data_IF_377690676057
#
_entry.id   IF_377690676057
#
_cell.length_a   1.000
_cell.length_b   1.000
_cell.length_c   1.000
_cell.angle_alpha   90.00
_cell.angle_beta   90.00
_cell.angle_gamma   90.00
#
_symmetry.space_group_name_H-M   'P 1'
#
loop_
_entity.id
_entity.type
_entity.pdbx_description
1 polymer ?
#
# COMPACT_ATOMS: atom_id res chain seq x y z
N UNK A 1 -16.83 -8.69 -27.12
CA UNK A 1 -17.36 -7.63 -26.18
C UNK A 1 -17.68 -8.23 -24.35
N UNK A 2 -16.93 -7.67 -24.24
CA UNK A 2 -17.20 -8.08 -22.35
C UNK A 2 -17.80 -7.03 -22.01
N UNK A 3 -17.53 -5.58 -21.91
CA UNK A 3 -18.62 -4.59 -21.50
C UNK A 3 -18.30 -3.15 -22.37
N UNK A 4 -19.20 -2.70 -22.54
CA UNK A 4 -19.24 -1.40 -23.64
C UNK A 4 -19.92 -0.27 -22.46
N UNK A 5 -19.41 0.74 -22.04
CA UNK A 5 -19.97 1.92 -21.77
C UNK A 5 -19.21 3.12 -22.45
N UNK A 6 -20.68 4.00 -22.68
CA UNK A 6 -20.67 4.92 -23.57
C UNK A 6 -21.35 6.48 -22.63
N UNK A 7 -20.98 7.16 -22.77
CA UNK A 7 -20.81 9.05 -21.75
C UNK A 7 -21.33 8.49 -20.48
N UNK A 8 -20.94 7.50 -19.93
CA UNK A 8 -21.21 7.26 -18.31
C UNK A 8 -21.20 7.68 -17.69
N UNK A 9 -21.66 8.66 -16.55
CA UNK A 9 -21.51 8.92 -15.53
C UNK A 9 -22.17 8.41 -14.13
N UNK A 10 -20.98 8.15 -13.00
CA UNK A 10 -21.64 7.15 -11.92
C UNK A 10 -21.46 8.27 -10.89
N UNK A 11 -22.55 7.92 -9.83
CA UNK A 11 -22.26 8.75 -8.18
C UNK A 11 -21.11 7.81 -7.45
N UNK A 12 -19.87 8.58 -7.13
CA UNK A 12 -19.07 8.70 -6.02
C UNK A 12 -19.45 9.06 -4.61
N UNK A 13 -19.83 10.15 -4.60
CA UNK A 13 -20.51 10.86 -3.51
C UNK A 13 -21.37 12.01 -4.39
N UNK A 14 -22.16 12.10 -3.10
CA UNK A 14 -23.28 13.19 -3.70
C UNK A 14 -22.73 14.78 -4.20
N UNK A 15 -21.22 14.86 -4.26
CA UNK A 15 -20.92 15.97 -5.06
C UNK A 15 -19.33 15.52 -5.91
N UNK A 16 -19.22 14.27 -5.84
CA UNK A 16 -18.42 13.74 -6.96
C UNK A 16 -18.77 12.56 -7.87
N UNK A 17 -18.41 12.81 -8.91
CA UNK A 17 -18.75 12.05 -10.11
C UNK A 17 -17.65 11.02 -11.36
N UNK A 18 -18.55 10.31 -11.39
CA UNK A 18 -16.57 9.47 -12.06
C UNK A 18 -17.41 9.43 -13.64
N UNK A 19 -16.89 10.19 -14.44
CA UNK A 19 -17.48 10.42 -15.97
C UNK A 19 -16.17 9.52 -16.78
N UNK A 20 -16.85 8.21 -18.18
CA UNK A 20 -16.48 7.60 -18.54
C UNK A 20 -16.67 7.95 -19.90
N UNK A 21 -16.24 9.25 -21.00
CA UNK A 21 -16.63 8.76 -22.44
C UNK A 21 -17.17 7.42 -23.31
N UNK A 22 -15.73 6.95 -23.36
CA UNK A 22 -16.14 5.68 -24.11
C UNK A 22 -15.03 4.41 -23.11
N UNK A 23 -15.39 3.35 -22.53
CA UNK A 23 -14.73 2.37 -22.65
C UNK A 23 -15.05 1.03 -22.82
N UNK A 24 -14.47 0.39 -24.08
CA UNK A 24 -15.01 -0.75 -24.00
C UNK A 24 -13.45 -2.06 -24.02
N UNK A 25 -14.17 -2.91 -23.25
CA UNK A 25 -13.52 -4.47 -23.02
C UNK A 25 -13.72 -5.53 -23.81
N UNK A 26 -12.54 -6.21 -24.23
CA UNK A 26 -12.96 -7.47 -25.52
C UNK A 26 -12.84 -8.66 -23.87
N UNK A 27 -13.23 -9.66 -24.45
CA UNK A 27 -13.16 -11.01 -23.36
C UNK A 27 -11.57 -11.68 -23.59
N UNK A 28 -11.05 -11.69 -22.42
CA UNK A 28 -9.67 -12.19 -22.38
C UNK A 28 -8.95 -11.42 -22.55
N UNK A 29 -8.97 -10.23 -22.54
CA UNK A 29 -8.29 -8.85 -22.74
C UNK A 29 -7.89 -8.21 -21.73
N UNK A 30 -6.47 -7.92 -21.63
CA UNK A 30 -5.95 -7.16 -20.01
C UNK A 30 -6.13 -5.94 -20.94
N UNK A 31 -7.03 -4.97 -19.66
CA UNK A 31 -6.73 -3.54 -19.70
C UNK A 31 -5.89 -3.04 -18.56
N UNK A 32 -4.71 -1.83 -18.58
CA UNK A 32 -4.46 -0.91 -17.62
C UNK A 32 -4.46 0.52 -17.53
N UNK A 33 -4.83 0.50 -16.22
CA UNK A 33 -5.69 1.64 -16.26
C UNK A 33 -4.33 2.62 -15.69
N UNK A 34 -4.12 3.25 -15.66
CA UNK A 34 -3.03 4.61 -15.03
C UNK A 34 -3.66 6.11 -14.58
N UNK A 35 -2.92 6.73 -13.10
CA UNK A 35 -3.39 7.84 -13.22
C UNK A 35 -2.81 7.98 -11.51
N UNK A 36 -3.04 9.61 -11.49
CA UNK A 36 -2.37 9.92 -10.01
C UNK A 36 -3.79 9.67 -8.49
N UNK A 37 -3.11 9.96 -7.54
CA UNK A 37 -3.67 9.20 -6.66
C UNK A 37 -4.75 10.93 -6.52
N UNK A 38 -6.09 10.27 -6.19
CA UNK A 38 -7.31 10.62 -6.14
C UNK A 38 -7.98 11.14 -7.51
N UNK A 39 -7.29 10.94 -8.84
CA UNK A 39 -7.70 10.93 -10.21
C UNK A 39 -9.23 9.75 -10.17
N UNK A 40 -9.73 9.24 -9.18
CA UNK A 40 -10.81 8.36 -9.28
C UNK A 40 -10.80 6.57 -9.73
N UNK A 41 -9.60 6.24 -9.42
CA UNK A 41 -8.92 4.93 -9.89
C UNK A 41 -9.68 3.79 -9.10
N UNK A 42 -9.94 3.86 -7.41
CA UNK A 42 -10.58 2.90 -7.00
C UNK A 42 -12.36 3.09 -6.80
N UNK A 43 -12.71 4.30 -7.78
CA UNK A 43 -14.47 4.75 -7.55
C UNK A 43 -14.32 4.03 -9.21
N UNK A 44 -13.18 3.93 -10.13
CA UNK A 44 -13.25 2.99 -11.75
C UNK A 44 -13.51 1.38 -11.26
N UNK A 45 -12.65 0.91 -10.30
CA UNK A 45 -12.71 -0.66 -9.81
C UNK A 45 -13.98 -1.02 -9.31
N UNK A 46 -14.90 0.00 -8.59
CA UNK A 46 -16.00 0.10 -8.14
C UNK A 46 -17.34 0.02 -8.98
N UNK A 47 -17.09 1.19 -10.02
CA UNK A 47 -18.00 1.04 -11.03
C UNK A 47 -18.17 -0.24 -11.92
N UNK A 48 -16.44 -0.66 -12.20
CA UNK A 48 -16.41 -2.08 -13.16
C UNK A 48 -17.60 -3.27 -12.34
N UNK A 49 -17.57 -3.57 -11.37
CA UNK A 49 -18.30 -4.38 -10.34
C UNK A 49 -19.46 -3.76 -10.04
N UNK A 50 -20.12 -3.26 -10.57
CA UNK A 50 -21.42 -2.44 -10.25
C UNK A 50 -21.74 -1.91 -8.83
N UNK A 51 -20.69 -1.51 -7.98
CA UNK A 51 -20.84 -0.96 -6.52
C UNK A 51 -21.28 0.45 -6.65
N UNK A 52 -21.21 1.19 -7.94
CA UNK A 52 -21.91 2.39 -8.28
C UNK A 52 -22.80 2.86 -8.54
N UNK A 53 -23.68 3.56 -8.42
CA UNK A 53 -24.91 4.00 -9.26
C UNK A 53 -24.66 4.68 -10.52
N UNK A 54 -25.07 4.10 -11.66
CA UNK A 54 -25.01 5.08 -12.56
C UNK A 54 -26.33 5.75 -13.03
N UNK A 55 -26.18 7.73 -13.16
CA UNK A 55 -26.80 8.29 -13.45
C UNK A 55 -26.73 8.68 -14.34
N UNK A 56 -26.32 8.77 -15.44
CA UNK A 56 -26.66 8.77 -17.04
C UNK A 56 -25.44 7.70 -17.51
N UNK A 57 -25.75 7.96 -19.04
CA UNK A 57 -25.08 6.83 -19.92
C UNK A 57 -26.00 5.47 -20.31
N UNK A 58 -25.21 4.68 -21.13
CA UNK A 58 -25.30 3.64 -21.59
C UNK A 58 -25.10 2.53 -21.38
N UNK A 59 -24.76 1.77 -20.26
CA UNK A 59 -23.69 0.31 -20.03
C UNK A 59 -23.89 -0.74 -20.71
N UNK A 60 -23.92 -1.46 -21.84
CA UNK A 60 -23.92 -2.58 -22.34
C UNK A 60 -23.32 -3.53 -21.60
N UNK A 61 -24.06 -4.55 -21.52
CA UNK A 61 -23.09 -5.83 -20.85
C UNK A 61 -22.47 -5.81 -19.29
N UNK A 62 -22.77 -5.95 -18.57
CA UNK A 62 -22.51 -5.61 -17.31
C UNK A 62 -21.90 -7.34 -16.55
N UNK A 63 -20.33 -7.61 -16.90
CA UNK A 63 -19.57 -8.64 -16.51
C UNK A 63 -19.78 -8.97 -15.09
N UNK A 64 -20.20 -10.23 -14.72
CA UNK A 64 -19.47 -10.74 -13.54
C UNK A 64 -18.11 -10.65 -13.13
N UNK A 65 -18.04 -9.48 -12.42
CA UNK A 65 -16.83 -8.51 -12.14
C UNK A 65 -16.32 -8.69 -10.52
N UNK A 66 -15.09 -9.29 -10.67
CA UNK A 66 -14.36 -9.19 -8.95
C UNK A 66 -13.36 -8.57 -8.43
N UNK A 67 -13.24 -7.56 -7.62
CA UNK A 67 -12.36 -6.68 -7.07
C UNK A 67 -11.42 -7.07 -6.12
N UNK A 68 -10.23 -7.05 -6.72
CA UNK A 68 -9.07 -7.18 -5.59
C UNK A 68 -8.81 -6.09 -5.06
N UNK A 69 -8.64 -5.62 -3.75
CA UNK A 69 -7.56 -3.90 -3.43
C UNK A 69 -6.45 -4.54 -2.43
N UNK A 70 -6.11 -3.90 -2.04
CA UNK A 70 -5.39 -3.71 -0.53
C UNK A 70 -5.80 -3.49 0.09
N UNK A 71 -7.14 -2.83 0.23
CA UNK A 71 -7.63 -2.52 0.97
C UNK A 71 -8.78 -3.67 1.69
N UNK A 72 -9.05 -4.24 0.82
CA UNK A 72 -9.46 -5.50 1.50
C UNK A 72 -8.05 -6.52 2.02
N UNK A 73 -7.17 -6.45 1.97
CA UNK A 73 -6.14 -7.57 2.52
C UNK A 73 -6.01 -6.73 4.13
N UNK A 74 -5.93 -5.34 3.95
CA UNK A 74 -5.89 -5.24 5.49
C UNK A 74 -7.01 -4.84 6.38
N UNK A 75 -8.47 -4.77 5.62
CA UNK A 75 -9.71 -5.07 6.31
C UNK A 75 -9.93 -6.30 6.66
N UNK A 76 -9.71 -7.37 6.40
CA UNK A 76 -9.44 -8.83 6.81
C UNK A 76 -8.85 -8.86 8.07
N UNK A 77 -7.77 -8.47 8.16
CA UNK A 77 -6.60 -8.34 9.33
C UNK A 77 -7.15 -7.70 10.34
N UNK A 78 -7.87 -6.69 10.30
CA UNK A 78 -8.67 -6.22 10.97
C UNK A 78 -9.60 -6.95 11.52
N UNK A 79 -10.61 -7.34 10.88
CA UNK A 79 -11.48 -7.82 11.14
C UNK A 79 -10.92 -9.41 11.72
N UNK A 80 -10.18 -10.01 11.93
CA UNK A 80 -9.41 -11.15 12.79
C UNK A 80 -8.82 -10.42 13.90
N UNK A 81 -8.66 -9.47 13.70
CA UNK A 81 -7.70 -8.88 15.13
C UNK A 81 -8.86 -7.98 16.16
N UNK A 82 -9.89 -7.86 15.51
CA UNK A 82 -11.18 -7.37 16.16
C UNK A 82 -12.38 -8.60 16.79
N UNK A 83 -11.98 -9.36 16.36
CA UNK A 83 -12.76 -11.13 16.52
C UNK A 83 -12.39 -11.58 18.19
N UNK A 84 -10.62 -11.35 17.84
CA UNK A 84 -9.98 -12.25 19.01
C UNK A 84 -9.86 -11.05 20.51
N UNK A 85 -10.06 -10.01 19.88
CA UNK A 85 -9.91 -8.79 21.16
C UNK A 85 -11.22 -8.66 21.91
N UNK A 86 -12.30 -9.36 21.62
CA UNK A 86 -13.30 -9.90 22.33
C UNK A 86 -12.74 -10.89 23.91
N UNK A 87 -13.34 -9.85 25.01
CA UNK A 87 -13.37 -10.83 26.20
C UNK A 87 -13.91 -12.38 26.25
N UNK A 88 -14.17 -13.16 25.24
CA UNK A 88 -14.77 -14.30 25.18
C UNK A 88 -14.13 -15.18 24.26
N UNK A 89 -13.13 -14.64 23.51
CA UNK A 89 -12.51 -15.03 22.55
C UNK A 89 -11.74 -17.04 23.25
N UNK A 90 -12.06 -18.09 22.55
CA UNK A 90 -11.55 -19.34 23.21
C UNK A 90 -9.70 -19.38 22.47
N UNK A 91 -9.30 -20.25 23.73
CA UNK A 91 -8.14 -20.38 23.55
C UNK A 91 -7.41 -20.82 21.91
N UNK A 92 -8.67 -21.51 21.14
CA UNK A 92 -8.33 -21.71 20.09
C UNK A 92 -8.56 -20.80 18.75
N UNK A 93 -9.14 -20.06 19.56
CA UNK A 93 -9.20 -18.47 18.30
C UNK A 93 -7.67 -17.60 18.38
N UNK A 94 -6.98 -18.05 19.26
CA UNK A 94 -6.25 -16.71 19.08
C UNK A 94 -5.06 -16.50 17.82
N UNK A 95 -5.16 -18.08 17.41
CA UNK A 95 -4.27 -18.11 16.37
C UNK A 95 -4.99 -17.20 14.97
N UNK A 96 -6.03 -16.79 14.70
CA UNK A 96 -6.83 -16.40 13.70
C UNK A 96 -7.56 -17.13 12.57
N UNK A 97 -8.30 -16.94 11.34
CA UNK A 97 -8.56 -17.60 10.66
C UNK A 97 -6.85 -18.13 9.75
N UNK A 98 -7.06 -19.39 8.99
CA UNK A 98 -6.48 -20.35 8.16
C UNK A 98 -6.32 -19.46 6.37
N UNK A 99 -5.67 -19.47 5.91
CA UNK A 99 -5.65 -19.44 4.59
C UNK A 99 -6.52 -20.31 3.88
N UNK A 100 -6.69 -21.48 4.31
CA UNK A 100 -7.87 -22.38 3.81
C UNK A 100 -9.41 -22.43 4.39
N UNK A 101 -9.92 -21.99 5.48
CA UNK A 101 -11.00 -21.42 6.22
C UNK A 101 -11.21 -20.04 5.06
N UNK A 102 -10.45 -18.99 4.95
CA UNK A 102 -10.90 -18.01 3.64
C UNK A 102 -11.95 -18.70 2.78
N UNK A 103 -10.95 -20.04 1.89
CA UNK A 103 -11.08 -19.87 0.35
C UNK A 103 -12.24 -21.28 0.97
N UNK A 104 -12.24 -22.11 1.68
CA UNK A 104 -13.53 -22.88 2.09
C UNK A 104 -15.18 -22.17 2.04
N UNK A 105 -14.95 -20.88 2.30
CA UNK A 105 -16.00 -20.08 2.27
C UNK A 105 -16.80 -20.29 0.86
N UNK A 106 -16.08 -20.04 0.08
CA UNK A 106 -15.84 -20.21 -1.73
C UNK A 106 -16.37 -21.25 -2.23
N UNK A 107 -15.62 -22.39 -2.22
CA UNK A 107 -15.33 -23.72 -2.87
C UNK A 107 -15.06 -24.48 -2.49
N UNK A 108 -15.39 -25.74 -3.00
CA UNK A 108 -15.10 -26.67 -2.32
C UNK A 108 -13.99 -27.33 -2.34
N UNK A 109 -13.15 -28.23 -0.97
CA UNK A 109 -11.88 -28.48 -1.25
C UNK A 109 -11.06 -29.01 -2.48
N UNK A 110 -12.26 -29.63 -3.18
CA UNK A 110 -10.83 -30.19 -4.76
C UNK A 110 -11.01 -29.26 -5.42
N UNK A 111 -11.50 -28.05 -5.57
CA UNK A 111 -11.33 -26.41 -6.58
C UNK A 111 -10.04 -25.96 -6.02
N UNK A 112 -9.94 -25.78 -4.88
CA UNK A 112 -8.73 -25.13 -3.52
C UNK A 112 -7.79 -25.78 -4.01
N UNK A 113 -7.87 -27.04 -4.05
CA UNK A 113 -6.57 -27.80 -3.44
C UNK A 113 -5.70 -27.57 -5.38
N UNK A 114 -6.36 -27.60 -6.32
CA UNK A 114 -6.14 -27.63 -7.92
C UNK A 114 -5.42 -25.97 -7.94
N UNK A 115 -6.64 -25.19 -7.67
CA UNK A 115 -5.95 -23.49 -7.60
C UNK A 115 -4.89 -23.12 -6.77
N UNK A 116 -4.63 -23.92 -5.47
CA UNK A 116 -3.68 -23.43 -4.93
C UNK A 116 -2.60 -23.79 -5.34
N UNK A 117 -2.54 -25.15 -5.69
CA UNK A 117 -1.74 -25.88 -6.07
C UNK A 117 -1.27 -24.56 -7.82
N UNK A 118 -1.79 -24.77 -8.14
CA UNK A 118 -1.35 -23.86 -9.63
C UNK A 118 -1.12 -22.41 -9.34
N UNK A 119 -1.24 -21.34 -8.46
CA UNK A 119 -0.46 -20.38 -7.81
C UNK A 119 0.37 -20.68 -7.18
N UNK A 120 0.99 -21.62 -6.69
CA UNK A 120 2.25 -21.84 -5.55
C UNK A 120 1.98 -21.59 -4.18
N UNK A 121 0.33 -22.26 -3.63
CA UNK A 121 0.19 -21.71 -2.69
C UNK A 121 -0.59 -22.34 -1.69
N UNK A 122 -0.02 -23.55 -1.96
CA UNK A 122 -1.21 -25.04 -1.49
C UNK A 122 -0.26 -25.11 -0.01
N UNK A 123 0.92 -24.91 0.02
CA UNK A 123 1.82 -24.54 1.43
C UNK A 123 1.25 -23.79 2.58
N UNK A 124 0.72 -22.73 2.03
CA UNK A 124 0.24 -21.92 2.96
C UNK A 124 -0.91 -22.15 3.51
N UNK A 125 -1.77 -23.07 3.05
CA UNK A 125 -3.04 -23.41 3.33
C UNK A 125 -3.60 -23.39 4.70
N UNK A 126 -2.83 -24.39 5.70
CA UNK A 126 -2.91 -24.04 7.12
C UNK A 126 -2.58 -23.29 7.99
N UNK A 127 -1.61 -22.21 7.80
CA UNK A 127 -1.07 -21.35 7.93
C UNK A 127 -2.22 -20.05 8.46
N UNK A 128 -2.21 -19.25 9.51
CA UNK A 128 -3.29 -18.29 9.97
C UNK A 128 -2.56 -16.72 9.01
N UNK A 129 -3.76 -16.38 8.48
CA UNK A 129 -3.74 -15.08 7.09
C UNK A 129 -2.80 -14.31 7.42
N UNK A 130 -2.89 -13.66 9.11
CA UNK A 130 -2.23 -12.78 9.36
C UNK A 130 -0.53 -13.03 9.67
N UNK A 131 -0.26 -13.78 9.36
CA UNK A 131 1.09 -14.93 9.37
C UNK A 131 2.09 -14.51 7.65
N UNK A 132 0.99 -14.35 6.67
CA UNK A 132 1.36 -14.64 5.27
C UNK A 132 2.16 -13.38 5.38
N UNK A 133 3.57 -13.46 4.59
CA UNK A 133 3.84 -11.97 3.74
C UNK A 133 2.22 -11.48 2.94
N UNK A 134 2.92 -10.11 2.33
CA UNK A 134 1.93 -9.04 1.68
C UNK A 134 1.95 -9.81 0.35
N UNK A 135 2.78 -10.63 -0.22
CA UNK A 135 2.63 -10.88 -1.30
C UNK A 135 1.88 -12.46 -1.36
N UNK A 136 2.49 -13.68 -0.21
CA UNK A 136 1.57 -14.40 -0.16
C UNK A 136 0.18 -14.16 0.16
N UNK A 137 -0.50 -13.24 1.35
CA UNK A 137 -1.51 -12.65 1.63
C UNK A 137 -2.43 -12.73 0.34
N UNK A 138 -1.74 -11.78 -0.80
CA UNK A 138 -2.08 -11.17 -2.22
C UNK A 138 -2.29 -12.38 -2.74
N UNK A 139 -1.78 -13.87 -3.00
CA UNK A 139 -1.60 -14.71 -3.78
C UNK A 139 -3.20 -15.87 -3.34
N UNK A 140 -3.34 -15.36 -2.07
CA UNK A 140 -4.47 -15.96 -1.05
C UNK A 140 -5.87 -15.68 -1.97
N UNK A 141 -5.47 -13.88 -1.80
CA UNK A 141 -6.91 -13.28 -1.99
C UNK A 141 -7.31 -13.38 -3.53
N UNK A 142 -5.95 -13.59 -4.12
CA UNK A 142 -6.55 -13.75 -5.57
C UNK A 142 -7.05 -15.31 -6.02
N UNK A 143 -6.68 -16.34 -5.66
CA UNK A 143 -7.15 -17.26 -5.05
C UNK A 143 -9.04 -17.44 -4.53
N UNK A 144 -9.09 -17.01 -4.04
CA UNK A 144 -10.06 -16.08 -3.42
C UNK A 144 -11.03 -15.42 -4.47
N UNK A 145 -10.42 -14.57 -5.18
CA UNK A 145 -11.49 -14.26 -6.39
C UNK A 145 -11.30 -15.11 -7.23
N UNK A 146 -10.68 -15.76 -7.71
CA UNK A 146 -10.44 -16.43 -9.14
C UNK A 146 -11.31 -17.77 -8.83
N UNK A 147 -11.83 -18.52 -7.52
CA UNK A 147 -12.66 -19.38 -7.06
C UNK A 147 -14.53 -18.69 -7.05
N UNK A 148 -14.35 -18.11 -7.63
CA UNK A 148 -15.85 -17.19 -8.15
C UNK A 148 -16.17 -17.22 -9.13
N UNK A 149 -15.22 -17.61 -10.09
CA UNK A 149 -14.89 -18.09 -11.75
C UNK A 149 -15.43 -16.36 -12.32
N UNK A 150 -15.14 -15.55 -12.03
CA UNK A 150 -15.07 -13.89 -12.45
C UNK A 150 -14.90 -14.08 -13.86
N UNK A 151 -15.90 -13.22 -14.61
CA UNK A 151 -15.88 -13.37 -16.00
C UNK A 151 -15.01 -11.74 -16.09
N UNK A 152 -14.81 -11.07 -15.08
CA UNK A 152 -13.53 -9.76 -15.42
C UNK A 152 -13.16 -9.73 -13.77
N UNK A 153 -11.69 -9.84 -13.93
CA UNK A 153 -10.95 -9.44 -12.44
C UNK A 153 -10.31 -8.01 -12.52
N UNK A 154 -10.99 -7.13 -11.55
CA UNK A 154 -10.56 -6.33 -11.65
C UNK A 154 -9.47 -5.57 -9.89
N UNK A 155 -8.05 -5.58 -10.38
CA UNK A 155 -7.19 -5.12 -9.74
C UNK A 155 -6.82 -4.02 -9.67
N UNK A 156 -6.99 -3.43 -8.10
CA UNK A 156 -6.99 -1.87 -7.96
C UNK A 156 -5.69 -2.06 -6.86
N UNK A 157 -4.52 -1.28 -7.74
CA UNK A 157 -2.91 -1.40 -6.85
C UNK A 157 -2.87 -2.32 -6.51
N UNK A 158 -2.72 -3.73 -7.15
CA UNK A 158 -2.08 -4.78 -6.77
C UNK A 158 -0.94 -4.93 -6.59
N UNK A 159 0.09 -4.14 -7.18
CA UNK A 159 1.58 -3.89 -6.64
C UNK A 159 2.28 -3.13 -5.53
N UNK A 160 1.04 -2.63 -4.44
CA UNK A 160 1.45 -1.69 -3.59
C UNK A 160 1.73 -2.43 -2.62
N UNK A 161 2.78 -2.11 -1.80
CA UNK A 161 3.32 -2.54 -0.17
C UNK A 161 3.88 -3.91 -1.15
N UNK A 162 4.19 -4.67 -1.86
CA UNK A 162 5.40 -5.78 -2.67
C UNK A 162 6.49 -5.08 -2.77
N UNK A 163 7.48 -5.70 -2.40
CA UNK A 163 8.41 -5.80 -3.15
C UNK A 163 9.48 -6.60 -4.12
N UNK A 164 10.18 -6.27 -4.57
CA UNK A 164 10.58 -6.38 -6.00
C UNK A 164 10.52 -7.90 -6.75
N UNK A 165 10.53 -9.09 -5.15
CA UNK A 165 10.51 -10.58 -6.13
C UNK A 165 9.27 -10.89 -6.01
N UNK A 166 8.11 -10.12 -5.04
CA UNK A 166 6.88 -10.62 -4.67
C UNK A 166 5.87 -9.71 -5.67
N UNK A 167 6.29 -8.84 -6.43
CA UNK A 167 5.82 -8.16 -7.82
C UNK A 167 5.96 -8.52 -8.92
N UNK A 168 7.43 -9.22 -9.04
CA UNK A 168 7.76 -9.42 -10.01
C UNK A 168 7.14 -10.92 -10.55
N UNK A 169 6.75 -11.90 -9.54
CA UNK A 169 6.00 -13.10 -9.31
C UNK A 169 4.58 -12.63 -9.23
N UNK A 170 3.64 -11.46 -8.87
CA UNK A 170 2.59 -11.42 -9.04
C UNK A 170 2.32 -10.69 -10.22
N UNK A 171 3.37 -10.24 -11.34
CA UNK A 171 2.99 -9.84 -12.50
C UNK A 171 2.77 -10.93 -13.86
N UNK A 172 4.31 -12.14 -13.32
CA UNK A 172 3.76 -13.11 -14.11
C UNK A 172 2.60 -13.81 -14.04
N UNK A 173 2.61 -14.28 -12.85
CA UNK A 173 1.28 -14.82 -12.10
C UNK A 173 -0.16 -14.16 -13.62
N UNK A 174 -0.12 -12.77 -13.44
CA UNK A 174 -1.38 -12.31 -13.52
C UNK A 174 -0.86 -12.81 -15.32
N UNK A 175 0.09 -12.26 -15.91
CA UNK A 175 0.94 -13.25 -17.23
C UNK A 175 0.39 -14.23 -17.90
N UNK A 176 -0.01 -14.90 -16.63
CA UNK A 176 -0.02 -16.29 -16.85
C UNK A 176 -2.17 -16.60 -17.35
N UNK A 177 -2.68 -16.20 -16.25
CA UNK A 177 -4.15 -16.07 -15.99
C UNK A 177 -4.54 -15.72 -17.84
N UNK A 178 -4.23 -14.01 -18.34
CA UNK A 178 -4.45 -13.71 -18.81
C UNK A 178 -4.06 -14.27 -20.45
N UNK A 179 -3.10 -14.84 -20.52
CA UNK A 179 -2.83 -15.99 -21.69
C UNK A 179 -4.17 -17.10 -21.19
N UNK A 180 -4.43 -17.97 -20.13
CA UNK A 180 -5.12 -18.84 -20.41
C UNK A 180 -6.67 -17.59 -20.38
N UNK A 181 -6.56 -16.88 -20.99
CA UNK A 181 -8.28 -16.26 -21.39
C UNK A 181 -8.96 -14.95 -20.45
N UNK A 182 -8.24 -15.60 -18.87
CA UNK A 182 -8.80 -14.34 -18.08
C UNK A 182 -8.84 -12.96 -18.58
N UNK A 183 -10.23 -12.17 -18.41
CA UNK A 183 -9.93 -10.87 -18.46
C UNK A 183 -9.64 -10.51 -17.24
N UNK A 184 -8.77 -8.96 -17.68
CA UNK A 184 -8.15 -8.19 -16.42
C UNK A 184 -8.11 -6.82 -16.90
N UNK A 185 -8.63 -6.43 -15.46
CA UNK A 185 -8.43 -4.58 -15.41
C UNK A 185 -7.10 -4.46 -14.68
N UNK A 186 -6.03 -3.87 -14.50
CA UNK A 186 -5.08 -3.09 -13.94
C UNK A 186 -5.23 -1.70 -13.45
N UNK A 187 -5.52 -1.59 -12.67
CA UNK A 187 -5.48 -0.18 -11.74
C UNK A 187 -4.48 0.06 -11.12
N UNK A 188 -3.31 0.73 -11.53
CA UNK A 188 -1.66 1.03 -11.40
C UNK A 188 -1.63 2.27 -10.80
N UNK A 189 -0.31 3.10 -10.09
CA UNK A 189 -0.27 3.81 -9.55
C UNK A 189 1.05 4.59 -10.65
N UNK A 190 1.81 3.82 -11.25
CA UNK A 190 3.06 3.91 -11.52
C UNK A 190 3.00 3.35 -13.16
N UNK A 191 3.62 4.07 -14.19
CA UNK A 191 3.65 3.91 -15.10
C UNK A 191 4.70 2.62 -15.83
N UNK A 192 5.80 1.77 -14.91
CA UNK A 192 6.47 0.91 -14.72
C UNK A 192 5.79 -0.49 -14.34
N UNK A 193 4.69 -0.22 -13.90
CA UNK A 193 3.88 -0.73 -12.92
C UNK A 193 2.66 -1.55 -14.66
N UNK A 194 2.48 -0.84 -15.72
CA UNK A 194 2.03 -1.36 -16.64
C UNK A 194 2.43 -2.57 -17.25
N UNK A 195 1.47 -3.78 -17.44
CA UNK A 195 2.30 -4.73 -18.29
C UNK A 195 2.43 -4.64 -19.29
N UNK A 196 3.90 -5.34 -19.79
CA UNK A 196 3.90 -5.53 -20.97
C UNK A 196 2.77 -6.58 -22.20
N UNK A 197 2.13 -6.98 -21.54
CA UNK A 197 1.08 -8.30 -21.69
C UNK A 197 -0.23 -7.17 -21.67
N UNK A 198 -0.64 -6.39 -21.81
CA UNK A 198 -1.81 -5.55 -21.28
C UNK A 198 -1.72 -4.79 -22.89
N UNK A 199 -3.39 -5.28 -23.66
CA UNK A 199 -3.81 -4.72 -24.93
C UNK A 199 -4.32 -3.31 -24.84
N UNK A 200 -4.68 -2.88 -23.70
CA UNK A 200 -5.07 -1.67 -23.79
C UNK A 200 -4.63 -0.74 -22.44
N UNK A 201 -4.62 1.07 -22.65
CA UNK A 201 -4.04 1.35 -21.85
C UNK A 201 -5.15 2.62 -21.81
N UNK A 202 -5.99 2.62 -20.37
CA UNK A 202 -6.68 4.04 -19.79
C UNK A 202 -5.69 4.63 -18.96
N UNK A 203 -6.07 6.05 -19.33
CA UNK A 203 -5.97 7.27 -18.60
C UNK A 203 -6.74 7.66 -17.55
N UNK A 204 -6.63 7.84 -16.26
CA UNK A 204 -7.53 8.27 -15.71
C UNK A 204 -7.21 9.61 -14.78
N UNK A 205 -8.18 10.88 -15.04
CA UNK A 205 -7.34 12.10 -13.83
C UNK A 205 -8.78 12.71 -13.90
N UNK A 206 -8.71 13.36 -12.59
CA UNK A 206 -10.00 14.30 -12.14
C UNK A 206 -11.38 13.36 -12.20
N UNK A 207 -11.10 12.49 -11.99
CA UNK A 207 -12.21 11.01 -12.07
C UNK A 207 -12.96 10.92 -13.67
N UNK A 208 -12.47 11.13 -14.45
CA UNK A 208 -12.26 11.14 -15.84
C UNK A 208 -11.58 10.29 -16.35
N UNK A 209 -12.26 9.56 -17.50
CA UNK A 209 -11.33 8.81 -18.04
C UNK A 209 -10.97 9.35 -19.18
N UNK A 210 -10.25 10.08 -19.54
CA UNK A 210 -9.32 11.00 -20.16
C UNK A 210 -9.09 10.35 -21.77
N UNK A 211 -8.25 9.35 -21.58
CA UNK A 211 -8.18 8.48 -22.88
C UNK A 211 -7.68 7.07 -23.07
N UNK A 212 -8.19 6.24 -23.65
CA UNK A 212 -8.16 4.85 -23.95
C UNK A 212 -7.20 4.57 -25.25
N UNK A 213 -6.70 3.71 -25.17
CA UNK A 213 -5.69 3.33 -26.95
C UNK A 213 -4.63 2.12 -26.44
N UNK A 214 -4.27 1.86 -27.81
CA UNK A 214 -2.83 0.75 -27.45
C UNK A 214 -1.71 1.45 -26.61
N UNK A 215 -1.55 0.53 -25.55
CA UNK A 215 -0.36 1.14 -24.69
C UNK A 215 0.94 1.91 -25.60
N UNK A 216 1.62 1.08 -26.38
CA UNK A 216 2.37 1.77 -27.41
C UNK A 216 2.25 3.13 -28.23
N UNK A 217 1.11 3.41 -28.60
CA UNK A 217 0.64 4.58 -28.86
C UNK A 217 0.23 5.63 -28.08
N UNK A 218 0.07 5.23 -26.44
CA UNK A 218 -0.20 6.34 -25.80
C UNK A 218 1.02 6.28 -25.21
N UNK A 219 1.93 5.68 -24.13
CA UNK A 219 2.82 6.15 -23.95
C UNK A 219 4.08 6.81 -24.73
N UNK A 220 4.10 7.02 -25.65
CA UNK A 220 4.74 7.58 -26.70
C UNK A 220 4.18 9.15 -26.99
N UNK A 221 3.04 9.13 -26.20
CA UNK A 221 1.98 10.92 -26.14
C UNK A 221 2.88 11.48 -25.47
N UNK A 222 3.27 13.11 -25.97
CA UNK A 222 3.78 13.64 -24.85
C UNK A 222 2.95 14.26 -23.76
N UNK A 223 2.33 13.96 -23.78
CA UNK A 223 1.35 14.14 -22.49
C UNK A 223 1.22 13.27 -21.33
N UNK A 224 1.69 11.94 -21.99
CA UNK A 224 1.85 11.01 -21.48
C UNK A 224 3.20 10.96 -20.78
N UNK A 225 3.99 11.38 -21.74
CA UNK A 225 6.02 11.73 -21.18
C UNK A 225 5.76 13.03 -19.69
N UNK A 226 4.40 14.23 -19.53
CA UNK A 226 4.70 14.91 -18.95
C UNK A 226 3.91 14.45 -17.50
N UNK A 227 3.21 13.15 -17.24
CA UNK A 227 2.51 12.85 -16.73
C UNK A 227 3.30 11.68 -15.73
N UNK A 228 4.05 11.25 -16.45
CA UNK A 228 5.47 10.45 -16.17
C UNK A 228 5.74 11.17 -15.34
N UNK A 229 6.69 12.09 -15.94
CA UNK A 229 7.89 12.84 -15.27
C UNK A 229 7.09 13.72 -13.93
N UNK A 230 7.58 13.48 -12.99
CA UNK A 230 6.92 14.44 -12.06
C UNK A 230 7.34 15.78 -12.10
N UNK A 231 7.91 16.60 -12.99
CA UNK A 231 8.21 17.85 -13.33
C UNK A 231 7.09 18.87 -12.89
N UNK A 232 6.16 18.87 -12.42
CA UNK A 232 5.30 19.56 -11.08
C UNK A 232 5.97 19.68 -9.68
N UNK A 233 7.06 18.78 -9.33
CA UNK A 233 7.68 19.23 -8.11
C UNK A 233 8.52 19.59 -8.76
N UNK A 234 9.81 19.70 -9.65
CA UNK A 234 10.36 20.78 -9.65
C UNK A 234 10.10 22.23 -9.73
N UNK A 235 8.89 22.53 -9.96
CA UNK A 235 8.53 23.99 -10.10
C UNK A 235 8.27 24.54 -8.64
N UNK A 236 8.14 23.45 -7.22
CA UNK A 236 8.03 24.18 -6.13
C UNK A 236 9.25 24.47 -5.55
N UNK A 237 8.70 25.20 -5.09
CA UNK A 237 9.85 26.41 -4.23
C UNK A 237 9.86 26.03 -2.84
N UNK A 238 10.56 25.01 -2.29
CA UNK A 238 10.56 24.85 -0.98
C UNK A 238 10.52 26.27 -0.19
N UNK A 239 10.15 26.75 0.61
CA UNK A 239 10.37 27.49 1.56
C UNK A 239 11.96 27.48 2.04
N UNK A 240 12.76 28.75 2.19
CA UNK A 240 14.09 28.39 2.77
C UNK A 240 13.80 28.23 4.21
N UNK A 241 15.31 27.18 4.33
CA UNK A 241 15.06 26.52 5.49
C UNK A 241 15.03 27.31 6.78
N UNK A 242 14.45 27.54 7.91
CA UNK A 242 14.01 28.61 8.89
C UNK A 242 15.74 28.97 9.23
N UNK A 243 16.05 29.86 9.37
CA UNK A 243 17.47 30.68 9.64
C UNK A 243 17.10 31.15 11.41
N UNK A 244 16.33 30.52 11.91
CA UNK A 244 15.75 30.98 13.06
C UNK A 244 16.11 29.52 13.75
N UNK A 245 17.39 29.58 14.90
CA UNK A 245 17.34 28.92 15.89
C UNK A 245 17.98 27.54 15.82
N UNK A 246 18.87 27.17 14.75
CA UNK A 246 20.13 26.44 14.60
C UNK A 246 21.10 26.68 15.96
N UNK A 247 20.36 26.78 17.06
CA UNK A 247 21.52 27.19 18.47
C UNK A 247 21.44 25.31 18.81
N UNK A 248 20.84 24.54 18.17
CA UNK A 248 21.41 22.71 18.37
C UNK A 248 22.62 22.64 17.55
N UNK A 249 23.70 23.29 18.84
CA UNK A 249 24.75 22.85 19.14
C UNK A 249 24.87 21.47 17.96
N UNK A 250 26.16 22.26 16.71
CA UNK A 250 25.93 20.92 15.61
C UNK A 250 26.11 19.79 16.78
N UNK A 251 25.68 18.43 16.59
CA UNK A 251 26.38 17.19 17.54
C UNK A 251 27.53 16.80 16.26
N UNK A 252 28.67 16.49 16.64
CA UNK A 252 29.65 16.23 16.06
C UNK A 252 29.81 14.57 16.04
N UNK A 253 28.85 14.04 16.76
CA UNK A 253 29.15 12.38 16.82
C UNK A 253 28.28 11.62 15.99
N UNK A 254 28.22 10.65 15.22
CA UNK A 254 27.51 9.98 15.15
C UNK A 254 25.69 10.06 15.37
N UNK A 255 24.71 10.08 14.26
CA UNK A 255 23.18 10.35 14.45
C UNK A 255 22.67 9.17 15.19
N UNK A 256 23.10 7.98 14.52
CA UNK A 256 23.22 6.48 15.25
C UNK A 256 24.35 5.34 14.96
N UNK A 257 24.62 4.85 15.89
CA UNK A 257 25.41 3.87 16.26
C UNK A 257 24.97 2.93 16.83
N UNK A 258 24.90 1.40 16.30
CA UNK A 258 24.21 -0.03 16.54
C UNK A 258 25.78 -0.50 16.56
N UNK A 259 26.27 -1.54 17.69
CA UNK A 259 26.55 -2.46 18.14
C UNK A 259 26.32 -3.87 18.12
N UNK A 260 27.20 -4.48 17.58
CA UNK A 260 26.72 -6.22 17.75
C UNK A 260 24.91 -6.27 18.08
N UNK A 261 24.54 -5.49 17.07
CA UNK A 261 23.05 -5.22 17.94
C UNK A 261 22.26 -6.72 17.42
N UNK A 262 20.99 -6.84 17.89
CA UNK A 262 20.31 -8.59 17.97
C UNK A 262 19.00 -8.03 18.34
N UNK A 263 18.12 -8.41 17.39
CA UNK A 263 16.88 -8.20 17.48
C UNK A 263 16.33 -9.93 17.19
N UNK A 264 15.60 -10.35 17.77
CA UNK A 264 14.81 -11.57 18.00
C UNK A 264 13.19 -11.38 18.41
N UNK A 265 12.72 -12.61 17.79
CA UNK A 265 11.57 -12.36 17.78
C UNK A 265 10.92 -14.01 18.00
N UNK A 266 10.73 -14.47 19.29
CA UNK A 266 10.36 -15.96 19.77
C UNK A 266 12.02 -16.45 19.51
N UNK A 267 11.58 -17.31 18.42
CA UNK A 267 12.83 -18.38 17.50
C UNK A 267 13.28 -17.56 16.60
N UNK A 268 12.48 -16.37 16.21
CA UNK A 268 13.30 -15.98 14.55
C UNK A 268 14.54 -14.79 15.01
N UNK A 269 15.49 -14.98 14.73
CA UNK A 269 16.20 -14.29 14.67
C UNK A 269 15.98 -12.96 13.44
N UNK A 270 15.72 -11.65 13.51
CA UNK A 270 15.48 -11.03 12.86
C UNK A 270 16.29 -9.66 11.99
N UNK A 271 17.57 -9.50 13.04
CA UNK A 271 18.61 -8.49 12.95
C UNK A 271 19.69 -9.49 13.97
N UNK A 272 20.75 -9.86 13.38
CA UNK A 272 21.77 -10.46 13.36
C UNK A 272 22.86 -9.93 13.98
N UNK A 273 23.70 -9.85 14.89
CA UNK A 273 24.94 -8.65 14.94
C UNK A 273 25.14 -7.47 14.55
N UNK A 274 24.03 -7.01 14.08
CA UNK A 274 24.12 -5.30 13.46
C UNK A 274 25.47 -4.35 13.57
N UNK A 275 26.33 -4.10 13.10
CA UNK A 275 26.87 -2.89 13.24
C UNK A 275 27.22 -2.17 12.37
N UNK A 276 26.30 -0.99 12.88
CA UNK A 276 25.95 0.41 11.50
C UNK A 276 25.98 1.80 12.14
N UNK A 277 26.68 2.43 11.79
CA UNK A 277 26.82 3.82 11.74
C UNK A 277 26.58 4.61 10.96
N UNK A 278 25.83 5.93 11.44
CA UNK A 278 25.33 7.04 10.54
C UNK A 278 25.71 8.31 10.77
N UNK A 279 26.55 9.30 10.06
CA UNK A 279 26.85 10.51 10.21
C UNK A 279 25.65 11.77 9.90
N UNK A 280 26.43 12.90 10.52
CA UNK A 280 25.47 13.74 10.37
C UNK A 280 26.02 14.47 8.22
N UNK A 281 24.92 14.63 7.80
CA UNK A 281 24.59 14.50 6.09
C UNK A 281 24.96 13.31 5.67
N UNK A 282 25.28 11.98 6.06
CA UNK A 282 24.80 11.31 5.02
C UNK A 282 23.21 10.84 4.80
N UNK A 283 23.23 10.36 3.89
CA UNK A 283 21.54 10.15 3.36
C UNK A 283 21.61 8.03 2.82
N UNK A 284 20.97 7.13 3.46
CA UNK A 284 20.99 5.78 3.58
C UNK A 284 19.63 5.68 2.89
N UNK A 285 20.17 4.51 1.84
CA UNK A 285 18.97 3.78 1.22
C UNK A 285 18.74 2.65 1.62
N UNK A 286 18.09 1.91 2.61
CA UNK A 286 17.91 0.52 2.97
C UNK A 286 16.89 -0.43 2.23
N UNK A 287 17.52 -1.78 1.47
CA UNK A 287 16.88 -1.86 0.81
C UNK A 287 16.88 -3.70 0.88
N UNK A 288 15.76 -4.19 0.81
CA UNK A 288 15.88 -5.91 1.24
C UNK A 288 14.42 -6.54 1.09
N UNK A 289 14.37 -7.57 1.07
CA UNK A 289 13.13 -8.49 0.91
C UNK A 289 12.19 -8.12 1.85
N UNK A 290 10.95 -8.65 2.01
CA UNK A 290 9.51 -7.91 3.04
C UNK A 290 10.11 -9.06 3.98
N UNK A 291 10.36 -8.74 5.28
CA UNK A 291 10.55 -9.77 5.80
C UNK A 291 12.25 -9.35 6.78
N UNK A 292 13.04 -8.53 5.72
CA UNK A 292 14.50 -8.47 6.30
C UNK A 292 14.57 -7.91 7.90
N UNK A 293 13.91 -7.55 7.79
CA UNK A 293 13.67 -6.37 9.38
C UNK A 293 13.87 -4.90 9.04
N UNK A 294 13.85 -4.02 7.81
CA UNK A 294 14.32 -3.09 7.62
C UNK A 294 12.97 -1.93 8.47
N UNK A 295 11.69 -2.44 8.77
CA UNK A 295 10.79 -2.01 9.68
C UNK A 295 11.62 -1.49 11.13
N UNK A 296 11.74 -2.75 11.56
CA UNK A 296 12.41 -2.99 13.16
C UNK A 296 13.43 -2.28 12.66
N UNK A 297 14.76 -2.18 12.16
CA UNK A 297 15.65 -1.27 12.02
C UNK A 297 15.20 0.20 12.14
N UNK A 298 14.09 0.53 11.42
CA UNK A 298 13.48 2.06 11.62
C UNK A 298 12.81 2.11 12.73
N UNK A 299 11.87 1.17 13.61
CA UNK A 299 11.46 1.33 14.76
C UNK A 299 12.51 1.28 16.23
N UNK A 300 13.84 1.02 15.90
CA UNK A 300 15.18 1.11 16.96
C UNK A 300 15.02 2.38 16.81
N UNK A 301 15.70 3.44 15.18
CA UNK A 301 16.04 4.56 14.97
C UNK A 301 14.77 5.53 16.03
N UNK A 302 13.81 5.34 15.15
CA UNK A 302 12.53 6.53 16.38
C UNK A 302 12.39 5.76 17.79
N UNK A 303 13.13 5.17 18.26
CA UNK A 303 12.80 4.76 19.60
C UNK A 303 11.72 3.92 20.14
N UNK A 304 11.10 3.60 19.06
CA UNK A 304 9.77 2.71 19.45
C UNK A 304 10.24 1.65 19.60
N UNK A 305 11.18 1.07 19.31
CA UNK A 305 11.31 -1.14 19.48
C UNK A 305 11.86 -1.04 20.95
N UNK A 306 11.44 -2.14 21.77
CA UNK A 306 11.91 -2.40 22.99
C UNK A 306 13.19 -2.74 23.13
N UNK A 307 13.12 -3.97 22.38
CA UNK A 307 15.15 -4.16 22.70
C UNK A 307 15.85 -3.47 21.74
N UNK A 308 15.48 -1.90 21.93
CA UNK A 308 17.04 -0.98 21.71
C UNK A 308 17.25 -0.62 22.94
N UNK A 309 16.44 -0.93 24.14
CA UNK A 309 17.10 -0.81 25.46
C UNK A 309 18.13 -1.80 26.32
N UNK A 310 17.97 -3.26 25.61
CA UNK A 310 18.98 -4.29 25.69
C UNK A 310 20.24 -4.50 25.03
N UNK A 311 20.03 -3.78 23.68
CA UNK A 311 21.76 -3.66 23.18
C UNK A 311 22.26 -2.39 23.19
N UNK A 312 23.52 -2.16 22.00
CA UNK A 312 24.32 -1.22 22.07
C UNK A 312 23.84 -0.38 21.24
N UNK A 313 22.64 0.65 21.63
CA UNK A 313 22.51 1.55 20.28
C UNK A 313 22.54 3.06 21.10
N UNK A 314 23.01 3.30 20.41
CA UNK A 314 23.25 5.48 20.84
C UNK A 314 22.16 6.00 19.67
N UNK A 315 21.54 7.15 20.50
CA UNK A 315 20.94 7.48 19.17
C UNK A 315 21.06 9.63 19.50
N UNK A 316 21.55 9.74 18.48
CA UNK A 316 21.81 11.07 18.72
C UNK A 316 22.96 11.48 19.94
N UNK A 317 24.13 10.83 20.37
CA UNK A 317 25.16 10.90 21.12
C UNK A 317 24.43 10.15 22.74
N UNK A 318 23.16 10.00 22.69
CA UNK A 318 22.49 8.99 23.80
C UNK A 318 22.46 7.46 23.85
N UNK A 319 23.09 7.04 24.70
CA UNK A 319 23.17 5.59 24.88
C UNK A 319 21.62 5.25 25.08
N UNK A 320 21.01 4.14 24.64
CA UNK A 320 19.39 3.90 24.79
C UNK A 320 19.48 3.15 26.18
N UNK A 321 18.36 3.83 26.97
CA UNK A 321 18.60 3.25 28.53
C UNK A 321 19.43 4.22 29.77
N UNK A 322 19.66 5.19 29.01
CA UNK A 322 20.74 5.92 30.07
C UNK A 322 20.04 7.20 30.98
N UNK A 323 18.66 7.40 30.94
CA UNK A 323 17.87 7.89 31.23
C UNK A 323 16.86 8.73 30.27
N UNK A 324 17.19 9.24 28.88
CA UNK A 324 16.46 9.70 27.97
C UNK A 324 15.16 9.32 27.90
N UNK A 325 14.16 10.54 27.91
CA UNK A 325 12.85 9.99 27.54
C UNK A 325 12.86 9.54 25.91
N UNK A 326 11.55 8.78 25.60
CA UNK A 326 11.19 9.09 24.06
C UNK A 326 11.29 9.77 22.99
N UNK A 327 10.77 11.15 24.26
CA UNK A 327 9.88 12.38 23.20
C UNK A 327 11.35 13.39 23.00
N UNK A 328 12.48 13.08 23.72
CA UNK A 328 13.60 13.67 23.80
C UNK A 328 14.65 13.21 22.75
N UNK A 329 13.96 11.66 22.15
CA UNK A 329 14.50 11.45 20.71
C UNK A 329 13.99 11.49 19.61
N UNK A 330 12.27 11.98 19.84
CA UNK A 330 11.35 11.58 18.44
C UNK A 330 11.79 13.03 18.40
N UNK A 331 11.84 14.10 19.22
CA UNK A 331 12.08 15.67 18.65
C UNK A 331 13.03 15.83 17.50
N UNK A 332 14.13 14.89 17.37
CA UNK A 332 15.09 15.17 16.63
C UNK A 332 15.15 14.30 15.26
N UNK A 333 13.62 13.24 15.11
CA UNK A 333 13.54 12.73 13.73
C UNK A 333 12.03 13.33 13.16
N UNK A 334 12.49 13.69 12.00
CA UNK A 334 10.93 13.51 10.95
C UNK A 334 10.98 12.49 10.64
N UNK A 335 9.39 11.40 11.17
CA UNK A 335 9.11 10.20 10.31
C UNK A 335 7.92 10.47 9.71
N UNK A 336 7.81 9.62 8.45
CA UNK A 336 6.60 9.74 7.60
C UNK A 336 7.02 8.21 6.81
N UNK A 337 5.69 7.74 7.48
CA UNK A 337 5.17 6.42 6.78
C UNK A 337 3.88 6.06 6.44
N UNK A 338 3.58 4.97 5.39
CA UNK A 338 2.33 4.75 4.93
C UNK A 338 1.21 4.69 6.19
N UNK A 339 1.60 3.44 7.50
CA UNK A 339 1.25 3.24 8.91
C UNK A 339 0.36 4.65 9.28
N UNK A 340 1.42 5.85 9.24
CA UNK A 340 0.92 6.98 10.06
C UNK A 340 -0.25 7.28 9.29
N UNK A 341 -0.28 7.31 8.28
CA UNK A 341 -1.72 7.83 7.77
C UNK A 341 -3.12 6.77 8.15
N UNK A 342 -2.61 5.59 8.41
CA UNK A 342 -3.66 4.64 9.20
C UNK A 342 -4.39 4.95 10.62
N UNK A 343 -3.22 5.55 11.00
CA UNK A 343 -3.22 5.43 12.55
C UNK A 343 -3.57 6.82 12.98
N UNK A 344 -3.81 7.36 11.55
CA UNK A 344 -4.05 8.73 12.12
C UNK A 344 -5.99 8.70 12.23
N UNK A 345 -6.22 8.53 12.93
CA UNK A 345 -7.72 8.27 13.05
C UNK A 345 -8.30 9.67 13.96
N UNK A 346 -7.99 10.63 13.78
CA UNK A 346 -8.51 12.01 14.40
C UNK A 346 -8.90 12.82 13.15
N UNK A 347 -10.53 12.96 13.30
CA UNK A 347 -11.28 13.60 12.45
C UNK A 347 -10.59 15.05 12.58
N UNK A 348 -10.08 15.83 11.53
CA UNK A 348 -9.35 16.86 12.03
C UNK A 348 -8.95 18.04 10.39
N UNK A 349 -8.86 18.66 10.31
CA UNK A 349 -8.35 19.89 9.09
C UNK A 349 -6.82 19.72 8.93
N UNK A 350 -6.68 19.82 7.08
CA UNK A 350 -5.56 19.03 6.84
C UNK A 350 -4.34 20.14 7.46
N UNK A 351 -4.58 21.19 7.53
CA UNK A 351 -3.43 22.47 8.95
C UNK A 351 -3.35 21.85 9.77
N UNK A 352 -4.12 21.37 10.72
CA UNK A 352 -4.02 21.36 12.46
C UNK A 352 -2.93 19.58 12.14
N UNK A 353 -3.40 18.45 11.15
CA UNK A 353 -2.78 17.40 11.02
C UNK A 353 -1.16 18.08 11.14
N UNK A 354 -0.89 19.15 9.99
CA UNK A 354 0.59 19.66 9.87
C UNK A 354 1.02 19.98 11.28
N UNK A 355 -0.08 20.27 11.87
CA UNK A 355 0.31 21.31 13.19
C UNK A 355 0.79 20.72 14.22
N UNK A 356 -0.01 19.44 13.99
CA UNK A 356 0.31 18.52 15.34
C UNK A 356 1.48 17.93 15.37
N UNK A 357 2.26 17.58 13.81
CA UNK A 357 3.93 17.36 14.05
C UNK A 357 4.98 18.46 15.14
N UNK A 358 4.37 19.41 15.19
CA UNK A 358 5.37 19.98 16.27
C UNK A 358 5.09 20.02 17.65
N UNK A 359 4.04 18.75 17.74
CA UNK A 359 3.73 18.56 18.97
C UNK A 359 4.32 16.67 19.31
N UNK A 360 4.46 15.91 18.35
CA UNK A 360 5.05 14.81 18.25
C UNK A 360 3.32 14.15 18.85
N UNK A 361 2.73 14.49 17.92
CA UNK A 361 1.03 14.09 18.45
C UNK A 361 0.01 13.65 17.39
N UNK A 362 -0.61 12.51 17.36
CA UNK A 362 -1.58 12.39 16.55
C UNK A 362 -2.74 13.03 16.69
N UNK A 363 -3.00 14.43 16.14
CA UNK A 363 -4.04 15.21 16.58
C UNK A 363 -3.40 16.45 17.31
N UNK A 364 -4.12 18.04 16.92
CA UNK A 364 -3.79 18.39 17.21
C UNK A 364 -4.59 19.60 18.83
N UNK A 365 -3.74 19.13 20.03
CA UNK A 365 -4.36 19.41 21.38
C UNK A 365 -4.01 20.74 21.98
N UNK A 366 -2.74 20.99 21.47
CA UNK A 366 -1.66 22.37 22.25
C UNK A 366 -2.39 23.46 21.25
N UNK A 367 -2.41 24.73 21.53
CA UNK A 367 -2.46 25.69 20.88
C UNK A 367 -0.79 26.15 20.05
N UNK A 368 -0.85 26.06 19.03
CA UNK A 368 0.75 26.27 18.12
C UNK A 368 1.06 27.45 18.12
N UNK A 369 0.48 28.72 18.78
CA UNK A 369 1.01 30.00 18.55
C UNK A 369 0.97 30.83 17.46
N UNK A 370 1.19 32.05 17.33
CA UNK A 370 0.93 32.94 16.39
C UNK A 370 2.34 32.60 15.75
N UNK A 371 3.97 32.26 16.18
CA UNK A 371 4.46 32.03 14.98
C UNK A 371 4.81 30.77 14.10
N UNK A 372 4.18 29.83 14.76
CA UNK A 372 3.86 28.58 13.88
C UNK A 372 2.78 28.23 13.19
N UNK A 373 1.64 29.51 13.02
CA UNK A 373 0.44 29.52 11.81
C UNK A 373 0.89 30.26 10.78
N UNK A 374 2.10 30.67 10.76
CA UNK A 374 3.06 31.87 9.80
C UNK A 374 4.25 30.91 8.90
#
# INVERSE_FOLDING_TARGET
MLLHWQECVFAITRRQQLTIGNLQLARGSCTAVVGNNGSGKSALARALCGELTLESGECRQQPAAVRLSFEQQQALIEQDWQRRNTDMAAEDEELGFTAAELLHAIAEPHAIDILCRRLGIHHLLERPYRFLSSGEGRKVLLAQALLAEPELLVLDEPFDGLDIEARAQLMQLLGELHAAGQSLVLIVNRFEEIPRFADQLGLLADCQLVRTGFPATLLADPIMAQLAHVEALQQIRLPAAPTADMDRAAFTGPLVRMRQLNVVYGEQRVLDRLDWEMNSGEHWHIVGPNGAGKSTLLSLITGDHPQGYCNDLTLFGRRRGSGESIWEIKQQIGYVSPALHLEYRVSTTPLAVILSGFFDSIGLYENPGDQRLK
#
